data_IF_883797290974
#
_entry.id   IF_883797290974
#
_cell.length_a   1.000
_cell.length_b   1.000
_cell.length_c   1.000
_cell.angle_alpha   90.00
_cell.angle_beta   90.00
_cell.angle_gamma   90.00
#
_symmetry.space_group_name_H-M   'P 1'
#
loop_
_entity.id
_entity.type
_entity.pdbx_description
1 polymer ?
#
# COMPACT_ATOMS: atom_id res chain seq x y z
N UNK A 1 -3.70 -8.10 11.60
CA UNK A 1 -2.59 -8.24 13.10
C UNK A 1 -1.48 -8.38 12.57
N UNK A 2 -1.06 -7.26 13.32
CA UNK A 2 0.59 -7.20 13.22
C UNK A 2 1.58 -7.74 13.84
N UNK A 3 1.21 -8.51 14.72
CA UNK A 3 2.15 -9.35 15.48
C UNK A 3 1.80 -11.08 15.22
N UNK A 4 2.54 -11.19 13.81
CA UNK A 4 2.09 -12.86 13.32
C UNK A 4 3.08 -13.26 14.07
N UNK A 5 4.05 -12.99 15.15
CA UNK A 5 4.85 -14.34 15.95
C UNK A 5 3.91 -14.69 17.23
N UNK A 6 3.34 -13.72 17.70
CA UNK A 6 2.36 -14.10 18.84
C UNK A 6 0.70 -15.17 18.26
N UNK A 7 0.95 -15.29 16.91
CA UNK A 7 -0.45 -16.53 16.29
C UNK A 7 -0.41 -17.32 16.74
N UNK A 8 -1.23 -18.17 16.65
CA UNK A 8 -1.34 -19.31 16.73
C UNK A 8 -1.45 -20.50 15.55
N UNK A 9 -1.88 -19.17 14.74
CA UNK A 9 -2.48 -19.12 12.82
C UNK A 9 -0.93 -18.75 12.51
N UNK A 10 0.00 -19.72 11.26
CA UNK A 10 0.78 -19.57 10.49
C UNK A 10 0.21 -17.94 9.46
N UNK A 11 1.22 -17.53 9.42
CA UNK A 11 1.13 -16.52 8.35
C UNK A 11 2.35 -16.76 6.93
N UNK A 12 1.70 -17.08 5.84
CA UNK A 12 2.52 -17.82 5.36
C UNK A 12 3.06 -16.25 3.88
N UNK A 13 1.88 -15.33 4.20
CA UNK A 13 1.77 -14.34 3.20
C UNK A 13 3.24 -13.13 3.45
N UNK A 14 3.26 -11.99 2.58
CA UNK A 14 3.91 -11.27 2.71
C UNK A 14 3.78 -10.46 4.16
N UNK A 15 4.72 -9.87 4.57
CA UNK A 15 5.00 -9.39 5.79
C UNK A 15 6.34 -7.80 5.28
N UNK A 16 5.89 -7.04 6.30
CA UNK A 16 6.10 -5.74 6.25
C UNK A 16 5.07 -4.28 5.73
N UNK A 17 5.80 -3.42 5.25
CA UNK A 17 4.92 -2.31 5.16
C UNK A 17 5.02 -2.51 3.09
N UNK A 18 3.90 -2.20 3.04
CA UNK A 18 3.51 -1.86 1.08
C UNK A 18 4.36 -0.99 0.56
N UNK A 19 5.60 -1.46 -0.31
CA UNK A 19 6.51 -0.77 -0.44
C UNK A 19 6.53 -1.42 -2.28
N UNK A 20 6.91 0.17 -3.32
CA UNK A 20 7.49 -0.14 -4.36
C UNK A 20 8.23 -1.59 -4.69
N UNK A 21 9.08 -2.49 -4.29
CA UNK A 21 9.30 -3.77 -4.57
C UNK A 21 8.23 -4.67 -3.85
N UNK A 22 7.63 -4.36 -3.26
CA UNK A 22 6.40 -5.07 -3.01
C UNK A 22 5.25 -5.52 -4.37
N UNK A 23 5.18 -3.89 -4.84
CA UNK A 23 4.06 -4.03 -5.96
C UNK A 23 4.71 -4.41 -6.86
N UNK A 24 6.23 -4.04 -7.31
CA UNK A 24 6.37 -4.98 -8.74
C UNK A 24 6.93 -6.41 -8.14
N UNK A 25 6.71 -6.87 -7.33
CA UNK A 25 6.48 -8.75 -7.30
C UNK A 25 5.21 -9.51 -8.32
N UNK A 26 4.17 -8.15 -8.28
CA UNK A 26 2.64 -8.52 -8.50
C UNK A 26 2.02 -7.83 -9.85
N UNK A 27 2.82 -6.48 -10.03
CA UNK A 27 2.47 -5.79 -11.09
C UNK A 27 3.71 -5.43 -11.83
N UNK A 28 3.86 -5.63 -13.35
CA UNK A 28 4.81 -5.17 -14.44
C UNK A 28 5.03 -3.87 -14.11
N UNK A 29 3.65 -3.47 -14.80
CA UNK A 29 4.09 -1.59 -14.81
C UNK A 29 3.51 -1.21 -13.92
N UNK A 30 3.55 -0.55 -12.81
CA UNK A 30 2.93 0.23 -11.79
C UNK A 30 1.92 1.74 -12.53
N UNK A 31 2.24 1.65 -13.79
CA UNK A 31 1.35 3.31 -14.37
C UNK A 31 0.25 2.67 -14.57
N UNK A 32 0.15 1.65 -14.77
CA UNK A 32 -1.34 0.94 -15.53
C UNK A 32 -2.60 0.81 -14.56
N UNK A 33 -2.26 0.70 -13.17
CA UNK A 33 -3.84 0.38 -12.50
C UNK A 33 -4.30 1.84 -12.12
N UNK A 34 -5.69 1.85 -11.87
CA UNK A 34 -5.98 2.46 -10.66
C UNK A 34 -6.05 2.01 -9.56
N UNK A 35 -5.22 2.99 -8.67
CA UNK A 35 -5.21 2.53 -7.18
C UNK A 35 -6.32 3.12 -6.43
N UNK A 36 -6.74 2.34 -5.32
CA UNK A 36 -7.47 2.59 -4.10
C UNK A 36 -7.12 2.84 -3.05
N UNK A 37 -7.16 3.73 -2.44
CA UNK A 37 -5.80 3.50 -1.06
C UNK A 37 -6.89 4.20 0.10
N UNK A 38 -7.24 3.55 1.01
CA UNK A 38 -8.17 3.84 2.44
C UNK A 38 -7.80 3.38 3.57
N UNK A 39 -7.20 4.28 4.71
CA UNK A 39 -6.61 3.99 5.87
C UNK A 39 -6.19 5.18 6.59
N UNK A 40 -5.05 5.00 7.70
CA UNK A 40 -4.82 6.25 8.15
C UNK A 40 -3.75 7.16 7.30
N UNK A 41 -4.22 8.30 7.86
CA UNK A 41 -3.94 9.39 7.25
C UNK A 41 -2.21 9.41 6.70
N UNK A 42 -1.17 9.04 7.56
CA UNK A 42 -0.01 8.74 7.84
C UNK A 42 0.35 7.31 6.33
N UNK A 43 -0.08 6.36 6.93
CA UNK A 43 -0.33 5.25 5.66
C UNK A 43 -1.09 5.83 4.19
N UNK A 44 -1.81 6.35 4.13
CA UNK A 44 -2.28 6.78 2.46
C UNK A 44 -1.35 8.38 2.28
N UNK A 45 -0.75 8.79 2.78
CA UNK A 45 -0.02 9.85 2.63
C UNK A 45 1.62 8.75 1.59
N UNK A 46 2.00 8.38 2.50
CA UNK A 46 3.29 7.44 2.38
C UNK A 46 3.03 6.79 0.77
N UNK A 47 1.62 5.94 1.03
CA UNK A 47 1.22 5.28 -0.13
C UNK A 47 1.09 5.95 -1.59
N UNK A 48 0.62 7.31 -1.45
CA UNK A 48 0.57 8.15 -2.30
C UNK A 48 2.03 8.64 -2.95
N UNK A 49 2.68 8.74 -2.21
CA UNK A 49 4.12 9.57 -2.30
C UNK A 49 4.81 8.57 -2.89
N UNK A 50 4.98 7.21 -2.64
CA UNK A 50 5.65 6.27 -3.15
C UNK A 50 5.22 5.91 -4.37
N UNK A 51 3.51 6.12 -4.98
CA UNK A 51 3.60 5.23 -6.23
C UNK A 51 3.58 6.65 -7.22
N UNK A 52 3.41 8.49 -6.73
CA UNK A 52 3.82 8.89 -7.62
C UNK A 52 5.53 9.54 -7.88
N UNK A 53 6.42 8.84 -7.24
CA UNK A 53 7.74 8.26 -7.06
C UNK A 53 7.74 7.81 -8.27
N UNK A 54 6.84 6.61 -8.17
CA UNK A 54 6.86 5.59 -9.64
C UNK A 54 6.57 5.94 -10.63
N UNK A 55 5.99 7.06 -11.09
CA UNK A 55 5.74 7.71 -12.06
C UNK A 55 4.21 7.50 -12.07
N UNK A 56 2.82 7.08 -11.31
CA UNK A 56 1.82 6.68 -11.43
C UNK A 56 1.79 8.33 -11.20
N UNK A 57 0.52 8.49 -12.25
CA UNK A 57 -0.21 10.22 -12.83
C UNK A 57 -1.20 10.01 -11.15
N UNK A 58 -1.90 10.86 -10.52
CA UNK A 58 -2.33 11.30 -9.74
C UNK A 58 -3.52 11.22 -9.98
N UNK A 59 -4.34 11.12 -11.37
CA UNK A 59 -5.45 11.06 -12.11
C UNK A 59 -6.06 9.88 -11.81
N UNK A 60 -4.73 8.73 -11.46
CA UNK A 60 -4.88 7.36 -11.36
C UNK A 60 -4.95 6.81 -10.14
N UNK A 61 -4.70 7.84 -8.85
CA UNK A 61 -4.64 7.79 -7.74
C UNK A 61 -5.82 8.06 -6.67
N UNK A 62 -6.88 7.17 -6.50
CA UNK A 62 -7.76 7.71 -5.21
C UNK A 62 -7.99 6.98 -3.88
N UNK A 63 -7.78 8.28 -2.80
CA UNK A 63 -7.66 8.56 -1.43
C UNK A 63 -9.26 8.15 -1.17
N UNK A 64 -8.86 7.59 0.32
CA UNK A 64 -9.83 7.87 1.57
C UNK A 64 -9.27 7.88 3.02
N UNK A 65 -9.05 9.09 3.57
CA UNK A 65 -8.49 9.03 4.83
C UNK A 65 -9.54 8.92 5.96
N UNK A 66 -9.23 8.72 6.94
CA UNK A 66 -9.52 8.54 8.20
C UNK A 66 -9.19 9.39 9.20
N UNK A 67 -10.05 9.93 9.42
CA UNK A 67 -9.58 11.03 10.75
C UNK A 67 -10.05 10.59 12.25
N UNK A 68 -9.24 10.06 13.29
CA UNK A 68 -9.95 9.67 14.77
C UNK A 68 -9.42 8.43 15.01
N UNK A 69 -7.65 8.10 15.55
CA UNK A 69 -7.39 7.09 15.82
C UNK A 69 -6.24 7.91 17.09
#
# INVERSE_FOLDING_TARGET
MTHMEKSKSQWLGETGYINKALLLKYIDDLKLPIYYISGPLAMVSAMRQMLNEAGVGDENIRTEEFSGY
#
